data_IF_216769405028
#
_entry.id   IF_216769405028
#
_cell.length_a   1.000
_cell.length_b   1.000
_cell.length_c   1.000
_cell.angle_alpha   90.00
_cell.angle_beta   90.00
_cell.angle_gamma   90.00
#
_symmetry.space_group_name_H-M   'P 1'
#
loop_
_entity.id
_entity.type
_entity.pdbx_description
1 polymer ?
#
# COMPACT_ATOMS: atom_id res chain seq x y z
N UNK A 1 -6.81 -10.03 3.52
CA UNK A 1 -6.01 -8.62 3.39
C UNK A 1 -5.05 -8.77 2.37
N UNK A 2 -4.39 -7.74 1.59
CA UNK A 2 -3.21 -7.98 1.13
C UNK A 2 -2.13 -7.68 1.79
N UNK A 3 -1.01 -8.62 1.70
CA UNK A 3 -0.32 -8.14 2.90
C UNK A 3 1.32 -7.95 1.78
N UNK A 4 2.00 -7.15 2.42
CA UNK A 4 3.11 -6.15 1.81
C UNK A 4 4.61 -6.52 3.15
N UNK A 5 5.99 -6.80 1.91
CA UNK A 5 7.60 -6.68 2.69
C UNK A 5 7.78 -5.53 2.49
N UNK A 6 8.09 -4.73 3.38
CA UNK A 6 9.18 -3.77 3.16
C UNK A 6 10.38 -4.18 4.00
N UNK A 7 11.22 -3.68 3.32
CA UNK A 7 12.50 -4.11 3.73
C UNK A 7 13.60 -2.97 3.63
N UNK A 8 14.72 -2.92 4.61
CA UNK A 8 15.67 -1.91 3.81
C UNK A 8 16.59 -2.52 4.24
N UNK A 9 17.70 -2.32 3.12
CA UNK A 9 19.21 -2.63 2.85
C UNK A 9 20.41 -1.59 3.13
N UNK A 10 21.02 -1.82 4.21
CA UNK A 10 22.44 -1.47 4.10
C UNK A 10 23.55 -2.20 4.69
N UNK A 11 24.74 -1.61 4.28
CA UNK A 11 25.75 -2.32 4.48
C UNK A 11 26.21 -4.02 4.11
N UNK A 12 25.31 -3.96 2.67
CA UNK A 12 25.35 -5.27 1.96
C UNK A 12 24.20 -6.81 2.95
N UNK A 13 23.73 -6.21 3.93
CA UNK A 13 22.70 -6.82 4.25
C UNK A 13 21.47 -6.19 4.53
N UNK A 14 20.35 -6.94 4.52
CA UNK A 14 18.90 -6.71 4.69
C UNK A 14 18.80 -6.44 6.20
N UNK A 15 18.97 -5.24 6.72
CA UNK A 15 18.68 -4.69 7.68
C UNK A 15 17.71 -4.67 8.96
N UNK A 16 16.14 -4.71 8.25
CA UNK A 16 15.16 -4.92 8.47
C UNK A 16 14.05 -5.23 7.42
N UNK A 17 13.16 -6.25 7.50
CA UNK A 17 12.15 -7.00 7.07
C UNK A 17 10.75 -6.89 7.60
N UNK A 18 9.97 -6.46 7.41
CA UNK A 18 8.87 -6.80 7.75
C UNK A 18 7.15 -7.07 7.21
N UNK A 19 6.54 -7.84 7.32
CA UNK A 19 5.46 -8.27 6.54
C UNK A 19 4.37 -7.35 7.24
N UNK A 20 3.62 -6.87 6.61
CA UNK A 20 2.21 -5.62 7.11
C UNK A 20 1.51 -5.45 5.80
N UNK A 21 0.05 -5.48 6.86
CA UNK A 21 -1.07 -4.96 5.97
C UNK A 21 -0.72 -3.79 4.92
N UNK A 22 -1.22 -3.80 3.51
CA UNK A 22 -0.81 -2.92 2.98
C UNK A 22 -1.75 -0.99 3.25
N UNK A 23 -2.21 -0.97 4.08
CA UNK A 23 -2.80 0.06 4.64
C UNK A 23 -2.28 0.54 5.56
N UNK A 24 -1.27 -0.32 6.68
CA UNK A 24 -0.26 0.37 7.36
C UNK A 24 0.93 0.75 6.48
N UNK A 25 1.08 0.29 5.73
CA UNK A 25 2.23 0.58 4.56
C UNK A 25 1.97 1.80 3.93
N UNK A 26 0.82 2.23 3.32
CA UNK A 26 0.44 3.67 3.17
C UNK A 26 0.39 4.47 3.78
N UNK A 27 0.08 4.21 5.04
CA UNK A 27 0.03 5.33 6.57
C UNK A 27 1.57 5.43 6.46
N UNK A 28 2.45 4.53 6.93
CA UNK A 28 4.04 4.49 6.64
C UNK A 28 4.31 5.53 5.95
N UNK A 29 4.32 5.44 4.43
CA UNK A 29 4.86 6.06 3.63
C UNK A 29 4.02 7.51 3.62
N UNK A 30 2.84 7.70 3.47
CA UNK A 30 2.49 8.84 3.73
C UNK A 30 3.05 9.95 4.82
N UNK A 31 3.23 9.54 6.17
CA UNK A 31 3.63 10.09 6.84
C UNK A 31 5.12 10.78 6.60
N UNK A 32 6.04 9.68 6.11
CA UNK A 32 7.44 9.61 5.98
C UNK A 32 7.41 10.94 4.86
N UNK A 33 6.98 11.16 3.48
CA UNK A 33 6.84 11.82 2.92
C UNK A 33 5.77 12.94 3.17
N UNK A 34 5.20 13.60 4.07
CA UNK A 34 4.67 13.98 5.21
C UNK A 34 5.69 15.10 5.84
N UNK A 35 6.65 14.54 6.37
CA UNK A 35 7.92 14.76 6.96
C UNK A 35 8.94 15.38 5.92
N UNK A 36 8.65 14.70 4.69
CA UNK A 36 9.74 15.03 3.53
C UNK A 36 9.08 17.16 3.66
N UNK A 37 8.20 17.00 2.88
CA UNK A 37 7.73 18.14 2.56
C UNK A 37 7.62 19.37 3.53
N UNK A 38 7.25 19.03 4.81
CA UNK A 38 7.81 19.86 5.78
C UNK A 38 9.25 20.08 6.21
N UNK A 39 10.16 19.88 5.24
CA UNK A 39 11.62 19.89 5.88
C UNK A 39 12.22 19.14 7.32
N UNK A 40 11.27 17.90 7.35
CA UNK A 40 11.47 17.51 9.11
C UNK A 40 12.12 16.27 8.32
N UNK A 41 12.99 15.57 9.25
CA UNK A 41 13.93 13.96 9.19
C UNK A 41 12.75 12.81 8.62
N UNK A 42 12.84 12.19 7.95
CA UNK A 42 12.38 11.14 7.53
C UNK A 42 12.89 10.04 7.80
N UNK A 43 12.68 9.19 8.77
CA UNK A 43 13.06 7.76 9.30
C UNK A 43 12.47 6.35 9.34
N UNK A 44 12.41 5.90 7.36
CA UNK A 44 11.77 4.44 7.40
C UNK A 44 12.41 3.62 8.03
N UNK A 45 13.67 3.38 8.86
CA UNK A 45 13.98 2.26 9.85
C UNK A 45 13.65 2.36 10.71
N UNK A 46 12.92 3.72 12.06
CA UNK A 46 11.87 3.53 12.49
C UNK A 46 10.52 3.32 12.29
N UNK A 47 10.55 4.19 11.46
CA UNK A 47 8.96 3.88 10.79
C UNK A 47 8.23 2.25 10.43
N UNK A 48 9.14 1.46 9.78
CA UNK A 48 9.09 0.19 9.60
C UNK A 48 9.36 -0.72 11.35
N UNK A 49 10.29 -0.31 12.24
CA UNK A 49 10.35 -0.84 13.10
C UNK A 49 9.31 -1.03 14.43
N UNK A 50 8.41 0.28 14.12
CA UNK A 50 7.33 0.85 14.81
C UNK A 50 5.44 0.51 13.75
N UNK A 51 5.90 -0.36 12.94
CA UNK A 51 4.21 -0.81 12.23
C UNK A 51 3.88 -2.01 13.18
N UNK A 52 2.76 -1.42 13.55
CA UNK A 52 1.98 -2.28 14.77
C UNK A 52 1.36 -3.42 14.49
N UNK A 53 2.04 -4.14 14.47
CA UNK A 53 1.45 -5.65 14.69
C UNK A 53 2.41 -6.52 15.52
N UNK A 54 1.74 -6.70 16.46
CA UNK A 54 1.79 -7.76 17.74
C UNK A 54 2.11 -9.22 17.34
N UNK A 55 1.31 -9.54 15.94
CA UNK A 55 2.13 -11.33 15.97
C UNK A 55 3.00 -11.17 14.44
N UNK A 56 3.44 -10.05 13.63
CA UNK A 56 3.89 -10.86 12.39
C UNK A 56 5.54 -10.11 13.11
N UNK A 57 6.32 -11.12 12.92
CA UNK A 57 8.40 -11.06 13.12
C UNK A 57 8.53 -9.96 12.34
N UNK A 58 9.38 -8.62 13.38
CA UNK A 58 10.17 -8.51 12.46
C UNK A 58 11.77 -9.53 12.30
N UNK A 59 11.96 -9.29 11.01
CA UNK A 59 13.49 -9.93 10.71
C UNK A 59 14.64 -9.06 10.65
N UNK A 60 15.75 -9.41 11.08
CA UNK A 60 16.71 -8.63 11.09
C UNK A 60 18.06 -9.05 10.46
N UNK A 61 19.40 -8.54 9.97
CA UNK A 61 20.34 -8.78 9.31
C UNK A 61 20.23 -9.79 8.90
N UNK A 62 19.16 -9.80 7.75
CA UNK A 62 19.17 -11.21 7.15
C UNK A 62 20.23 -11.24 5.73
N UNK A 63 20.16 -12.38 5.41
CA UNK A 63 21.44 -12.08 4.37
C UNK A 63 20.23 -11.84 2.73
N UNK A 64 21.18 -11.73 1.77
CA UNK A 64 20.21 -11.95 0.51
C UNK A 64 19.32 -13.10 0.35
N UNK A 65 20.14 -14.07 0.13
CA UNK A 65 19.77 -15.37 0.22
C UNK A 65 18.32 -15.29 1.70
N UNK A 66 18.48 -15.41 2.45
CA UNK A 66 17.04 -15.73 3.92
C UNK A 66 16.17 -14.64 3.42
N UNK A 67 16.25 -13.22 2.85
CA UNK A 67 15.89 -12.21 2.13
C UNK A 67 14.74 -13.28 1.16
N UNK A 68 15.32 -13.61 0.03
CA UNK A 68 14.84 -14.11 -1.16
C UNK A 68 13.92 -15.17 -0.95
N UNK A 69 13.90 -16.07 0.36
CA UNK A 69 13.02 -16.92 0.67
C UNK A 69 12.11 -16.40 1.29
N UNK A 70 12.21 -14.95 2.54
CA UNK A 70 11.34 -14.35 2.87
C UNK A 70 10.45 -13.73 1.65
N UNK A 71 10.90 -13.33 0.97
CA UNK A 71 9.20 -13.32 -0.24
C UNK A 71 8.83 -14.09 -0.96
N UNK A 72 9.10 -14.89 -0.56
CA UNK A 72 7.93 -16.19 -1.21
C UNK A 72 7.18 -17.00 -0.02
N UNK A 73 5.67 -17.12 -0.27
CA UNK A 73 4.79 -18.29 0.39
C UNK A 73 4.75 -19.53 -0.36
N UNK A 74 5.56 -20.26 0.62
CA UNK A 74 5.36 -22.17 0.40
C UNK A 74 3.91 -22.33 0.39
N UNK A 75 3.84 -23.24 -0.72
CA UNK A 75 2.13 -23.68 -0.67
C UNK A 75 2.89 -25.42 -1.17
N UNK A 76 2.67 -26.16 -0.75
CA UNK A 76 2.85 -27.42 -0.28
C UNK A 76 1.21 -28.55 -0.77
N UNK A 77 1.05 -28.65 -1.91
CA UNK A 77 -0.05 -29.20 -2.35
C UNK A 77 0.06 -30.75 -2.12
N UNK A 78 -0.21 -31.67 -1.26
CA UNK A 78 -0.13 -33.14 -0.89
C UNK A 78 -1.75 -33.77 -1.62
N UNK A 79 -1.37 -34.96 -2.41
CA UNK A 79 -2.46 -35.55 -2.58
C UNK A 79 -3.70 -36.35 -1.54
N UNK A 80 -4.76 -36.24 -1.26
CA UNK A 80 -5.14 -36.83 0.17
C UNK A 80 -5.02 -38.05 -0.57
N UNK A 81 -5.62 -38.85 -1.48
CA UNK A 81 -5.17 -40.15 -1.65
C UNK A 81 -3.94 -41.23 -2.09
N UNK A 82 -2.61 -40.10 -1.53
CA UNK A 82 -1.20 -40.57 -1.55
C UNK A 82 -0.84 -41.08 -3.05
N UNK A 83 -1.33 -40.87 -3.83
CA UNK A 83 -1.16 -41.49 -5.99
C UNK A 83 0.66 -40.61 -6.25
N UNK A 84 0.09 -39.56 -5.85
CA UNK A 84 1.33 -38.49 -6.46
C UNK A 84 2.07 -38.05 -5.38
N UNK A 85 3.79 -37.50 -5.61
CA UNK A 85 4.41 -36.91 -4.57
C UNK A 85 4.06 -35.34 -4.61
N UNK A 86 4.04 -34.59 -3.06
CA UNK A 86 3.71 -33.37 -3.05
C UNK A 86 4.33 -32.38 -3.91
N UNK A 87 3.42 -31.64 -4.26
CA UNK A 87 3.57 -30.46 -5.59
C UNK A 87 3.90 -29.12 -3.92
N UNK A 88 4.82 -28.88 -4.09
CA UNK A 88 5.69 -27.25 -3.62
C UNK A 88 5.76 -26.04 -4.47
N UNK A 89 4.95 -25.19 -4.55
CA UNK A 89 4.81 -24.04 -5.18
C UNK A 89 5.22 -22.33 -4.29
N UNK A 90 6.13 -21.94 -4.69
CA UNK A 90 6.75 -20.54 -4.52
C UNK A 90 5.80 -19.40 -4.55
N UNK A 91 5.09 -18.72 -4.37
CA UNK A 91 3.94 -17.58 -4.85
C UNK A 91 5.18 -16.46 -4.38
N UNK A 92 5.65 -15.65 -5.17
CA UNK A 92 6.49 -14.14 -4.49
C UNK A 92 5.32 -13.62 -3.50
N UNK A 93 5.69 -12.65 -2.65
CA UNK A 93 4.64 -11.86 -1.97
C UNK A 93 5.13 -10.31 -2.51
N UNK A 94 4.19 -9.20 -2.40
CA UNK A 94 4.20 -7.66 -2.86
C UNK A 94 5.75 -7.35 -1.55
N UNK A 95 6.99 -6.65 -2.48
CA UNK A 95 7.77 -6.16 -1.67
C UNK A 95 7.91 -4.71 -1.92
N UNK A 96 8.41 -3.95 -0.63
CA UNK A 96 9.03 -2.60 -1.38
C UNK A 96 10.66 -3.10 -0.71
N UNK A 97 11.50 -2.54 -1.21
CA UNK A 97 12.98 -2.99 -0.94
C UNK A 97 13.79 -1.26 -0.89
N UNK A 98 14.33 -0.60 0.43
CA UNK A 98 14.63 0.62 0.15
C UNK A 98 16.70 0.34 0.15
N UNK A 99 16.69 -0.01 -0.67
CA UNK A 99 18.63 0.10 -1.42
C UNK A 99 19.17 1.09 -0.71
N UNK A 100 19.46 1.24 0.51
CA UNK A 100 20.21 2.63 1.02
C UNK A 100 21.86 2.08 0.25
N UNK A 101 22.54 1.41 -0.15
CA UNK A 101 23.91 0.90 -0.49
C UNK A 101 24.10 1.76 -2.07
N UNK A 102 22.80 2.23 -2.64
CA UNK A 102 22.57 1.98 -3.85
C UNK A 102 21.76 3.08 -3.96
N UNK A 103 21.49 3.67 -2.96
CA UNK A 103 20.61 4.73 -2.97
C UNK A 103 19.22 4.84 -3.86
N UNK A 104 18.41 3.14 -3.78
CA UNK A 104 17.19 2.73 -4.46
C UNK A 104 16.32 2.50 -3.63
N UNK A 105 14.84 2.35 -4.93
CA UNK A 105 13.96 1.51 -4.18
C UNK A 105 13.15 1.12 -5.06
N UNK A 106 13.16 -0.44 -4.85
CA UNK A 106 13.20 -1.99 -5.46
C UNK A 106 11.93 -1.99 -4.89
N UNK A 107 10.71 -2.48 -6.18
CA UNK A 107 10.20 -2.79 -6.09
C UNK A 107 9.77 -4.43 -7.38
N UNK A 108 8.87 -5.57 -7.47
CA UNK A 108 8.94 -6.65 -7.96
C UNK A 108 8.16 -6.27 -8.94
N UNK A 109 8.70 -7.16 -10.40
CA UNK A 109 8.00 -6.72 -11.92
C UNK A 109 7.43 -7.89 -12.39
N UNK A 110 6.00 -7.75 -12.19
CA UNK A 110 4.60 -8.65 -12.21
C UNK A 110 4.43 -8.97 -13.76
N UNK A 111 5.27 -7.96 -14.99
CA UNK A 111 4.40 -8.62 -16.10
C UNK A 111 4.99 -9.42 -16.92
N UNK A 112 5.63 -10.14 -16.46
CA UNK A 112 6.32 -11.55 -16.83
C UNK A 112 4.93 -12.98 -16.40
N UNK A 113 4.18 -13.29 -17.19
CA UNK A 113 3.10 -14.42 -16.69
C UNK A 113 3.60 -15.83 -16.35
N UNK A 114 4.84 -15.84 -15.98
CA UNK A 114 5.89 -17.39 -15.83
C UNK A 114 6.14 -17.16 -14.39
N UNK A 115 4.74 -18.45 -13.37
CA UNK A 115 4.91 -18.83 -12.53
C UNK A 115 6.10 -19.47 -12.01
N UNK A 116 7.23 -19.49 -12.83
CA UNK A 116 7.94 -20.67 -12.82
C UNK A 116 9.85 -19.76 -12.69
N UNK A 117 9.82 -18.82 -11.92
CA UNK A 117 11.60 -18.69 -11.49
C UNK A 117 12.36 -16.90 -11.55
N UNK A 118 12.82 -16.93 -10.75
CA UNK A 118 13.44 -15.21 -10.39
C UNK A 118 12.74 -14.37 -10.97
N UNK A 119 12.64 -13.63 -10.00
CA UNK A 119 12.48 -12.23 -9.76
C UNK A 119 14.06 -11.75 -9.10
N UNK A 120 14.95 -11.48 -9.98
CA UNK A 120 15.62 -10.38 -9.33
C UNK A 120 15.37 -8.73 -9.47
N UNK A 121 16.20 -7.66 -8.31
CA UNK A 121 15.66 -6.97 -8.94
C UNK A 121 14.82 -5.72 -9.98
N UNK A 122 13.96 -5.90 -10.49
CA UNK A 122 13.88 -5.86 -12.02
C UNK A 122 12.68 -3.97 -11.95
N UNK A 123 12.55 -3.45 -11.28
CA UNK A 123 11.47 -2.03 -11.08
C UNK A 123 12.46 -1.32 -10.48
N UNK A 124 12.97 0.01 -10.90
CA UNK A 124 13.59 1.58 -9.84
C UNK A 124 12.12 2.14 -9.20
N UNK A 125 12.24 2.68 -8.30
CA UNK A 125 11.32 3.98 -8.22
C UNK A 125 11.93 4.67 -7.97
N UNK A 126 11.50 6.31 -8.98
CA UNK A 126 12.61 7.53 -8.27
C UNK A 126 12.39 8.10 -7.41
N UNK A 127 11.18 7.98 -6.09
CA UNK A 127 11.15 8.48 -5.10
C UNK A 127 10.56 7.60 -4.51
N UNK A 128 10.12 8.43 -2.99
CA UNK A 128 8.94 7.86 -1.90
C UNK A 128 7.69 7.74 -2.09
N UNK A 129 7.37 9.24 -3.07
CA UNK A 129 6.07 8.74 -3.64
C UNK A 129 5.85 7.92 -4.32
N UNK A 130 6.52 7.73 -5.46
CA UNK A 130 6.83 6.31 -6.10
C UNK A 130 6.62 5.43 -5.84
N UNK A 131 7.00 5.05 -4.54
CA UNK A 131 6.78 3.66 -3.46
C UNK A 131 5.55 3.93 -2.50
N UNK A 132 5.28 5.08 -2.51
CA UNK A 132 3.61 5.24 -2.00
C UNK A 132 2.65 5.09 -2.91
N UNK A 133 2.75 5.11 -4.44
CA UNK A 133 2.14 5.02 -5.61
C UNK A 133 1.75 3.47 -5.99
N UNK A 134 3.17 2.69 -5.81
CA UNK A 134 3.06 1.25 -5.89
C UNK A 134 2.83 0.21 -5.12
N UNK A 135 2.58 0.96 -3.48
CA UNK A 135 1.68 0.37 -2.43
C UNK A 135 0.46 1.02 -2.43
N UNK A 136 -0.06 1.86 -3.12
CA UNK A 136 -1.50 1.93 -3.26
C UNK A 136 -2.25 1.26 -4.34
N UNK A 137 -1.86 0.89 -5.24
CA UNK A 137 -2.20 -0.61 -6.23
C UNK A 137 -2.79 0.27 -7.27
N UNK A 138 -3.78 -0.58 -8.28
CA UNK A 138 -5.01 0.14 -8.79
C UNK A 138 -5.77 -1.04 -7.75
N UNK A 139 -6.08 -0.40 -6.99
CA UNK A 139 -7.27 -0.40 -5.68
C UNK A 139 -8.19 0.11 -6.70
N UNK A 140 -9.11 -0.80 -6.39
CA UNK A 140 -10.80 -0.30 -7.28
C UNK A 140 -11.30 0.69 -6.01
N UNK A 141 -10.48 1.61 -5.15
CA UNK A 141 -10.69 2.76 -4.10
C UNK A 141 -10.71 3.88 -5.24
N UNK A 142 -11.86 4.26 -6.18
CA UNK A 142 -12.03 5.39 -7.24
C UNK A 142 -11.47 7.08 -6.35
N UNK A 143 -11.61 6.92 -4.68
CA UNK A 143 -11.00 8.08 -4.39
C UNK A 143 -9.55 7.65 -4.44
N UNK A 144 -8.74 6.90 -3.93
CA UNK A 144 -7.28 6.91 -3.92
C UNK A 144 -6.30 6.98 -5.56
N UNK A 145 -7.62 6.28 -6.46
CA UNK A 145 -6.99 6.42 -8.05
C UNK A 145 -7.05 7.94 -8.39
N UNK A 146 -8.38 8.87 -7.87
CA UNK A 146 -8.23 10.29 -7.67
C UNK A 146 -7.16 11.01 -7.28
N UNK A 147 -7.02 10.46 -6.58
CA UNK A 147 -5.93 11.24 -4.92
C UNK A 147 -4.58 11.34 -5.57
N UNK A 148 -4.52 10.21 -6.62
CA UNK A 148 -2.59 9.86 -7.13
C UNK A 148 -2.83 10.56 -8.49
N UNK A 149 -4.12 10.81 -9.59
CA UNK A 149 -4.25 11.33 -10.83
C UNK A 149 -3.82 12.98 -10.43
N UNK A 150 -4.64 13.81 -8.80
CA UNK A 150 -4.28 15.05 -8.69
C UNK A 150 -3.09 15.61 -8.13
N UNK A 151 -2.07 14.08 -7.72
CA UNK A 151 -0.90 14.53 -6.88
C UNK A 151 -0.86 14.43 -5.48
N UNK A 152 -1.69 13.81 -4.67
CA UNK A 152 -2.32 13.86 -3.54
C UNK A 152 -1.83 13.06 -2.71
N UNK A 153 -1.86 12.88 -1.63
CA UNK A 153 -1.15 11.91 -0.37
C UNK A 153 -2.41 11.79 0.28
N UNK A 154 -2.74 10.74 0.85
CA UNK A 154 -3.59 10.46 1.65
C UNK A 154 -3.49 10.23 3.10
N UNK A 155 -3.04 11.31 3.98
CA UNK A 155 -2.66 11.81 4.92
C UNK A 155 -2.60 10.58 6.52
N UNK A 156 -4.27 9.72 5.90
CA UNK A 156 -4.83 9.16 7.07
C UNK A 156 -5.55 7.93 5.65
N UNK A 157 -5.35 6.70 6.14
CA UNK A 157 -5.91 5.73 5.70
C UNK A 157 -7.49 5.94 5.60
N UNK A 158 -8.03 6.10 7.16
CA UNK A 158 -9.33 6.08 7.69
C UNK A 158 -10.17 7.20 6.81
N UNK A 159 -11.42 6.69 5.93
CA UNK A 159 -12.48 7.35 5.23
C UNK A 159 -13.44 7.44 6.16
N UNK A 160 -13.56 8.87 6.35
CA UNK A 160 -14.77 9.35 7.39
C UNK A 160 -16.44 8.90 6.18
N UNK A 161 -16.59 7.88 6.66
CA UNK A 161 -17.96 7.52 5.87
C UNK A 161 -19.28 8.53 6.44
N UNK A 162 -20.12 9.24 5.22
CA UNK A 162 -21.67 9.08 5.59
C UNK A 162 -22.75 8.81 5.13
N UNK A 163 -23.49 8.44 6.10
CA UNK A 163 -24.41 7.84 5.34
C UNK A 163 -25.65 8.15 5.96
N UNK A 164 -26.93 7.92 4.81
CA UNK A 164 -28.36 8.55 5.01
C UNK A 164 -29.63 7.12 4.98
N UNK A 165 -30.30 6.88 5.74
CA UNK A 165 -31.09 5.75 5.60
C UNK A 165 -30.38 4.50 5.16
N UNK A 166 -29.12 4.72 5.81
CA UNK A 166 -27.93 3.31 5.49
C UNK A 166 -27.08 3.24 4.11
N UNK A 167 -27.85 4.37 3.37
CA UNK A 167 -26.63 4.52 2.18
C UNK A 167 -25.67 5.13 2.24
N UNK A 168 -24.46 4.83 1.72
CA UNK A 168 -23.57 5.34 1.77
C UNK A 168 -23.61 6.58 0.70
N UNK A 169 -23.46 8.10 1.33
CA UNK A 169 -23.80 8.90 0.44
C UNK A 169 -22.34 9.92 0.19
N UNK A 170 -21.69 10.21 1.05
CA UNK A 170 -20.53 10.51 0.87
C UNK A 170 -18.92 9.94 1.78
N UNK A 171 -18.28 10.37 1.08
CA UNK A 171 -16.76 9.72 2.01
C UNK A 171 -15.60 11.12 2.54
N UNK A 172 -15.54 11.49 3.55
CA UNK A 172 -14.43 12.63 3.84
C UNK A 172 -13.24 11.98 3.79
N UNK A 173 -11.82 12.23 3.20
CA UNK A 173 -11.02 12.20 3.01
C UNK A 173 -9.95 12.98 3.88
N UNK A 174 -8.94 13.20 4.53
CA UNK A 174 -7.72 13.73 4.68
C UNK A 174 -6.55 13.20 4.03
N UNK A 175 -6.25 14.68 3.31
CA UNK A 175 -5.46 14.64 2.48
C UNK A 175 -4.15 15.64 2.02
N UNK A 176 -3.47 15.73 1.57
CA UNK A 176 -2.24 16.44 1.55
C UNK A 176 -1.94 16.73 -0.31
N UNK A 177 -1.49 17.93 -0.50
CA UNK A 177 -0.57 18.05 -1.67
C UNK A 177 0.53 17.55 -1.68
N UNK A 178 1.09 16.70 -2.58
CA UNK A 178 2.67 16.34 -2.43
C UNK A 178 3.38 17.48 -3.18
N UNK A 179 3.49 18.59 -2.11
CA UNK A 179 4.14 20.05 -2.65
C UNK A 179 4.36 20.69 -1.12
N UNK A 180 5.94 21.30 -1.01
CA UNK A 180 6.50 21.39 -0.30
C UNK A 180 5.55 22.59 0.78
N UNK A 181 5.28 22.21 2.43
CA UNK A 181 4.59 23.17 3.18
C UNK A 181 3.18 22.99 2.68
N UNK A 182 2.38 22.15 1.74
CA UNK A 182 1.22 22.16 1.56
C UNK A 182 0.03 22.00 3.22
N UNK A 183 -0.74 22.45 3.26
CA UNK A 183 -1.89 22.44 4.24
C UNK A 183 -2.36 21.32 3.76
N UNK A 184 -2.83 20.43 5.10
CA UNK A 184 -3.46 19.67 5.40
C UNK A 184 -5.05 19.69 5.09
N UNK A 185 -6.07 19.03 3.84
CA UNK A 185 -6.93 19.37 4.22
C UNK A 185 -8.42 18.06 3.80
N UNK A 186 -9.33 18.58 4.30
CA UNK A 186 -10.83 17.16 4.28
C UNK A 186 -11.38 17.94 3.30
N UNK A 187 -11.48 16.78 2.08
CA UNK A 187 -11.76 16.20 0.87
C UNK A 187 -12.75 15.63 0.77
N UNK A 188 -14.47 15.77 0.25
CA UNK A 188 -15.55 14.72 0.43
C UNK A 188 -15.72 14.41 -0.61
N UNK A 189 -15.33 13.13 -0.99
CA UNK A 189 -16.18 12.47 -2.13
C UNK A 189 -17.75 12.31 -1.94
N UNK A 190 -18.58 12.91 -3.02
CA UNK A 190 -20.14 12.38 -2.95
C UNK A 190 -19.97 11.27 -4.42
N UNK A 191 -20.93 10.32 -3.56
CA UNK A 191 -20.89 9.31 -4.34
C UNK A 191 -22.31 9.79 -5.42
N UNK A 192 -23.54 10.27 -5.01
CA UNK A 192 -24.44 10.32 -5.82
C UNK A 192 -23.68 11.81 -7.36
N UNK A 193 -22.92 12.04 -7.14
CA UNK A 193 -22.35 12.86 -8.33
C UNK A 193 -20.46 12.61 -8.97
N UNK A 194 -20.17 11.81 -8.40
CA UNK A 194 -19.03 11.24 -8.28
C UNK A 194 -17.94 11.98 -8.45
N UNK A 195 -17.70 13.50 -7.48
CA UNK A 195 -16.91 14.50 -7.63
C UNK A 195 -16.48 14.80 -5.85
N UNK A 196 -15.71 15.39 -6.27
CA UNK A 196 -15.09 16.24 -4.69
C UNK A 196 -15.70 17.44 -4.23
N UNK A 197 -16.87 17.96 -4.30
CA UNK A 197 -18.14 18.67 -4.37
C UNK A 197 -19.11 18.33 -4.45
N UNK A 198 -20.41 18.15 -3.51
CA UNK A 198 -21.21 17.49 -3.53
C UNK A 198 -22.49 18.27 -4.29
N UNK A 199 -22.68 18.13 -6.13
CA UNK A 199 -23.43 19.34 -6.74
C UNK A 199 -25.04 18.37 -6.07
N UNK A 200 -25.40 17.50 -5.80
CA UNK A 200 -26.58 16.87 -5.57
C UNK A 200 -27.07 17.90 -4.66
N UNK A 201 -28.57 18.07 -4.59
CA UNK A 201 -29.04 18.79 -3.88
C UNK A 201 -30.11 17.63 -2.99
N UNK A 202 -31.21 17.87 -1.89
CA UNK A 202 -30.98 16.84 -1.02
C UNK A 202 -32.05 16.03 -1.67
N UNK A 203 -33.39 16.77 -2.50
CA UNK A 203 -34.01 15.67 -3.17
C UNK A 203 -33.33 14.59 -4.24
N UNK A 204 -32.01 15.08 -4.59
CA UNK A 204 -31.44 13.94 -5.61
C UNK A 204 -30.78 13.27 -4.87
N UNK A 205 -30.25 13.65 -3.50
CA UNK A 205 -29.53 12.61 -2.62
C UNK A 205 -30.41 11.48 -1.91
N UNK A 206 -31.63 12.34 -1.50
CA UNK A 206 -32.39 10.87 -1.01
C UNK A 206 -32.88 10.11 -2.36
N UNK A 207 -33.23 10.59 -3.26
CA UNK A 207 -33.68 9.89 -4.84
C UNK A 207 -32.46 8.99 -4.78
N UNK A 208 -31.37 8.60 -4.78
CA UNK A 208 -30.24 8.29 -4.66
C UNK A 208 -30.47 7.11 -3.86
N UNK A 209 -30.73 7.89 -2.82
CA UNK A 209 -30.58 6.74 -1.34
C UNK A 209 -31.80 5.74 -1.84
N UNK A 210 -32.61 5.94 -2.25
CA UNK A 210 -33.87 5.20 -2.83
C UNK A 210 -34.08 4.42 -3.93
N UNK A 211 -33.17 4.75 -4.52
CA UNK A 211 -32.38 3.99 -5.61
C UNK A 211 -31.41 2.92 -5.99
N UNK A 212 -31.01 2.74 -4.96
CA UNK A 212 -30.34 1.49 -4.60
C UNK A 212 -30.97 0.69 -4.31
N UNK A 213 -30.68 -0.77 -4.65
CA UNK A 213 -31.17 -1.37 -4.51
C UNK A 213 -31.72 -2.27 -2.94
N UNK A 214 -30.42 -1.60 -1.86
CA UNK A 214 -29.48 -1.79 -0.26
C UNK A 214 -28.86 -0.53 -0.05
#
# INVERSE_FOLDING_TARGET
MLEMLLAIKKNESIHVAQIADESIVKNLLSKQISLLLDNQHADLLVGIMQLESKEIPIYRNLTEREFIVLRHEEHTTTDPLGLFDPVTVYKPINYILFDQDMDKILVPDYENIDDEFLLYDTLELDDLYGAYKYATGYTFNKPIDMSIQKNWIMVSPQVTNHYLNSTLIRSTMTIRENKPFSSIMDVEFCYCCETFTCKCDQDEIEKYSNDLPF
#
